data_IF_071402025564
#
_entry.id   IF_071402025564
#
_cell.length_a   1.000
_cell.length_b   1.000
_cell.length_c   1.000
_cell.angle_alpha   90.00
_cell.angle_beta   90.00
_cell.angle_gamma   90.00
#
_symmetry.space_group_name_H-M   'P 1'
#
loop_
_entity.id
_entity.type
_entity.pdbx_description
1 polymer ?
#
# COMPACT_ATOMS: atom_id res chain seq x y z
N UNK A 1 -10.14 -12.37 -32.51
CA UNK A 1 -10.52 -11.72 -31.25
C UNK A 1 -10.80 -12.88 -29.99
N UNK A 2 -10.11 -12.93 -29.71
CA UNK A 2 -9.93 -13.77 -28.40
C UNK A 2 -10.49 -12.99 -27.68
N UNK A 3 -11.42 -13.33 -26.79
CA UNK A 3 -12.24 -12.69 -25.76
C UNK A 3 -10.93 -12.55 -24.56
N UNK A 4 -10.74 -11.12 -24.27
CA UNK A 4 -9.74 -10.90 -22.88
C UNK A 4 -10.83 -11.38 -21.91
N UNK A 5 -11.14 -12.46 -21.46
CA UNK A 5 -11.79 -12.85 -20.45
C UNK A 5 -11.18 -12.28 -18.69
N UNK A 6 -12.16 -10.88 -18.45
CA UNK A 6 -11.58 -10.69 -16.92
C UNK A 6 -11.59 -12.11 -16.02
N UNK A 7 -10.45 -12.19 -15.15
CA UNK A 7 -10.75 -13.66 -14.59
C UNK A 7 -11.81 -13.27 -13.85
N UNK A 8 -12.62 -14.57 -13.44
CA UNK A 8 -13.83 -14.70 -12.59
C UNK A 8 -13.59 -14.73 -11.13
N UNK A 9 -12.64 -15.15 -10.61
CA UNK A 9 -12.32 -14.82 -9.16
C UNK A 9 -11.90 -13.07 -9.03
N UNK A 10 -11.22 -12.46 -9.85
CA UNK A 10 -11.16 -10.95 -9.78
C UNK A 10 -12.41 -10.08 -10.09
N UNK A 11 -13.18 -10.63 -10.68
CA UNK A 11 -14.54 -10.26 -10.99
C UNK A 11 -15.35 -10.27 -9.80
N UNK A 12 -15.41 -11.16 -9.05
CA UNK A 12 -15.47 -11.68 -7.71
C UNK A 12 -15.45 -11.02 -6.73
N UNK A 13 -14.28 -10.76 -6.37
CA UNK A 13 -13.46 -10.12 -5.63
C UNK A 13 -14.49 -8.91 -5.33
N UNK A 14 -14.19 -8.07 -6.87
CA UNK A 14 -14.23 -6.61 -7.24
C UNK A 14 -16.02 -6.28 -6.90
N UNK A 15 -16.74 -7.30 -6.89
CA UNK A 15 -18.14 -7.54 -6.84
C UNK A 15 -18.67 -7.64 -5.42
N UNK A 16 -17.75 -8.21 -4.62
CA UNK A 16 -18.00 -8.73 -3.10
C UNK A 16 -17.49 -6.97 -2.49
N UNK A 17 -16.07 -6.83 -2.60
CA UNK A 17 -15.48 -5.48 -2.21
C UNK A 17 -16.16 -4.24 -2.60
N UNK A 18 -16.89 -3.94 -3.65
CA UNK A 18 -17.07 -2.42 -4.03
C UNK A 18 -18.50 -2.71 -4.68
N UNK A 19 -19.20 -3.40 -4.36
CA UNK A 19 -20.50 -3.87 -4.48
C UNK A 19 -21.39 -3.01 -5.88
N UNK A 20 -22.36 -2.67 -6.01
CA UNK A 20 -23.04 -2.05 -7.00
C UNK A 20 -21.91 -1.16 -7.98
N UNK A 21 -21.02 -0.14 -7.27
CA UNK A 21 -20.02 0.31 -8.21
C UNK A 21 -18.94 -0.04 -9.05
N UNK A 22 -18.61 -1.28 -7.80
CA UNK A 22 -17.19 -2.63 -8.45
C UNK A 22 -18.03 -3.30 -9.49
N UNK A 23 -19.50 -3.67 -9.60
CA UNK A 23 -20.19 -4.71 -10.88
C UNK A 23 -20.46 -3.33 -12.16
N UNK A 24 -21.19 -2.48 -11.93
CA UNK A 24 -20.82 -1.64 -12.96
C UNK A 24 -19.37 -1.17 -13.76
N UNK A 25 -18.42 -1.10 -12.94
CA UNK A 25 -17.18 -0.59 -13.46
C UNK A 25 -16.40 -2.56 -14.21
N UNK A 26 -17.05 -3.25 -14.06
CA UNK A 26 -16.69 -4.84 -14.28
C UNK A 26 -16.95 -5.17 -15.46
N UNK A 27 -18.28 -4.56 -16.09
CA UNK A 27 -18.91 -3.93 -17.42
C UNK A 27 -18.63 -3.30 -18.16
N UNK A 28 -17.83 -2.20 -17.80
CA UNK A 28 -17.15 -0.94 -18.47
C UNK A 28 -15.87 -1.39 -18.81
N UNK A 29 -15.18 -2.57 -18.03
CA UNK A 29 -13.68 -2.63 -17.96
C UNK A 29 -13.05 -3.29 -19.32
N UNK A 30 -14.08 -4.42 -20.49
CA UNK A 30 -13.29 -4.40 -21.30
C UNK A 30 -12.98 -3.58 -22.30
N UNK A 31 -14.49 -2.58 -22.40
CA UNK A 31 -14.40 -1.34 -23.73
C UNK A 31 -13.32 -0.41 -23.20
N UNK A 32 -13.30 -0.06 -21.70
CA UNK A 32 -12.00 0.90 -21.03
C UNK A 32 -10.68 0.28 -21.49
N UNK A 33 -10.15 -0.99 -21.33
CA UNK A 33 -9.07 -2.18 -21.66
C UNK A 33 -9.22 -1.66 -22.78
N UNK A 34 -9.87 -1.66 -24.26
CA UNK A 34 -9.80 -1.93 -25.30
C UNK A 34 -9.32 0.08 -25.98
N UNK A 35 -10.46 1.02 -25.18
CA UNK A 35 -9.85 2.27 -25.57
C UNK A 35 -8.34 2.70 -25.24
N UNK A 36 -8.18 2.29 -23.47
CA UNK A 36 -6.76 2.94 -23.23
C UNK A 36 -5.82 2.09 -24.31
N UNK A 37 -5.85 0.76 -24.74
CA UNK A 37 -5.04 -0.31 -25.63
C UNK A 37 -4.69 0.93 -27.38
N UNK A 38 -6.06 1.22 -27.52
CA UNK A 38 -5.91 2.18 -28.95
C UNK A 38 -5.37 3.79 -28.41
N UNK A 39 -5.78 4.33 -27.46
CA UNK A 39 -5.10 5.76 -26.84
C UNK A 39 -3.65 5.35 -26.94
N UNK A 40 -3.21 4.81 -26.10
CA UNK A 40 -1.49 4.37 -25.52
C UNK A 40 -0.63 3.01 -26.79
N UNK A 41 -1.24 2.94 -27.66
CA UNK A 41 -0.99 2.39 -28.72
C UNK A 41 -0.26 1.22 -28.08
N UNK A 42 -0.74 0.07 -27.45
CA UNK A 42 -0.28 -0.98 -26.52
C UNK A 42 -0.80 -2.39 -27.44
N UNK A 43 -0.03 -3.12 -27.33
CA UNK A 43 -0.53 -4.80 -27.22
C UNK A 43 -0.45 -5.45 -25.95
N UNK A 44 -2.35 -5.53 -25.36
CA UNK A 44 -2.65 -6.25 -24.13
C UNK A 44 -2.21 -7.50 -24.27
N UNK A 45 -1.18 -8.20 -22.91
CA UNK A 45 -1.22 -9.86 -23.20
C UNK A 45 -1.81 -10.06 -21.56
N UNK A 46 -2.11 -11.24 -21.47
CA UNK A 46 -2.84 -11.73 -20.15
C UNK A 46 -2.50 -11.01 -19.14
N UNK A 47 -3.65 -10.91 -18.35
CA UNK A 47 -3.17 -10.30 -16.92
C UNK A 47 -2.39 -11.19 -16.09
N UNK A 48 -2.12 -10.53 -15.09
CA UNK A 48 -0.74 -11.54 -13.87
C UNK A 48 -1.89 -12.25 -13.14
N UNK A 49 -1.41 -13.13 -12.82
CA UNK A 49 -2.39 -13.75 -11.53
C UNK A 49 -2.35 -13.55 -9.99
N UNK A 50 -3.51 -13.56 -9.57
CA UNK A 50 -3.95 -12.99 -8.21
C UNK A 50 -3.76 -11.58 -8.42
N UNK A 51 -5.13 -11.58 -9.27
CA UNK A 51 -5.38 -9.89 -9.43
C UNK A 51 -6.13 -9.77 -7.95
N UNK A 52 -6.33 -8.43 -7.27
CA UNK A 52 -6.89 -8.15 -5.75
C UNK A 52 -7.65 -6.84 -6.11
N UNK A 53 -7.47 -5.38 -6.17
CA UNK A 53 -8.26 -4.57 -6.58
C UNK A 53 -7.96 -3.89 -7.60
N UNK A 54 -7.25 -4.46 -8.42
CA UNK A 54 -6.85 -3.77 -9.69
C UNK A 54 -6.85 -4.94 -10.63
N UNK A 55 -7.45 -4.29 -11.97
CA UNK A 55 -6.88 -5.11 -13.13
C UNK A 55 -5.31 -4.95 -13.60
N UNK A 56 -4.36 -5.62 -13.58
CA UNK A 56 -2.56 -5.33 -13.80
C UNK A 56 -2.58 -6.48 -15.34
N UNK A 57 -1.83 -5.76 -15.86
CA UNK A 57 -1.77 -6.36 -17.07
C UNK A 57 -0.52 -6.51 -17.41
N UNK A 58 0.21 -7.16 -18.34
CA UNK A 58 1.89 -6.83 -19.20
C UNK A 58 1.21 -6.34 -20.00
N UNK A 59 1.96 -5.43 -20.84
CA UNK A 59 1.48 -4.58 -22.59
C UNK A 59 2.99 -4.66 -22.82
N UNK A 60 2.71 -4.26 -24.49
CA UNK A 60 3.62 -3.94 -25.31
C UNK A 60 3.74 -2.83 -25.93
N UNK A 61 4.39 -1.99 -25.85
CA UNK A 61 4.17 -0.46 -25.99
C UNK A 61 4.63 -0.69 -28.15
N UNK A 62 4.01 0.52 -28.64
CA UNK A 62 4.48 0.50 -30.56
C UNK A 62 5.94 0.58 -30.93
N UNK A 63 6.60 1.02 -29.72
CA UNK A 63 8.39 1.16 -29.91
C UNK A 63 8.90 -0.30 -29.54
N UNK A 64 7.88 -1.76 -29.30
CA UNK A 64 8.60 -2.65 -29.20
C UNK A 64 8.95 -2.70 -27.31
N UNK A 65 9.04 -1.79 -26.35
CA UNK A 65 8.95 -1.70 -24.98
C UNK A 65 8.17 -2.33 -23.97
N UNK A 66 8.05 -2.95 -23.16
CA UNK A 66 7.47 -3.66 -22.49
C UNK A 66 6.98 -2.78 -21.09
N UNK A 67 6.07 -2.68 -20.75
CA UNK A 67 5.15 -1.86 -19.87
C UNK A 67 4.37 -2.78 -19.02
N UNK A 68 3.67 -1.96 -17.88
CA UNK A 68 2.40 -2.59 -17.23
C UNK A 68 1.42 -1.66 -17.47
N UNK A 69 0.24 -1.88 -17.41
CA UNK A 69 -0.87 -1.13 -17.37
C UNK A 69 -1.69 -1.67 -16.41
N UNK A 70 -2.02 -1.07 -15.58
CA UNK A 70 -3.16 -0.99 -14.13
C UNK A 70 -4.59 -0.19 -14.41
N UNK A 71 -5.40 -0.85 -14.05
CA UNK A 71 -6.99 -0.24 -13.66
C UNK A 71 -7.44 -0.53 -12.87
N UNK A 72 -7.95 0.64 -12.04
CA UNK A 72 -8.84 0.29 -10.70
C UNK A 72 -10.52 0.82 -10.74
N UNK A 73 -11.29 0.35 -9.97
CA UNK A 73 -12.31 1.34 -9.78
C UNK A 73 -12.07 2.84 -9.39
N UNK A 74 -12.28 3.75 -10.13
CA UNK A 74 -12.18 4.94 -9.60
C UNK A 74 -12.50 5.36 -8.16
N UNK A 75 -11.14 5.44 -7.67
CA UNK A 75 -10.84 6.21 -6.00
C UNK A 75 -9.85 6.92 -5.76
N UNK A 76 -9.71 8.12 -4.74
CA UNK A 76 -9.11 9.12 -4.64
C UNK A 76 -7.42 8.07 -4.35
N UNK A 77 -7.57 7.48 -4.02
CA UNK A 77 -6.27 6.86 -3.70
C UNK A 77 -5.66 6.32 -5.16
N UNK A 78 -6.10 6.01 -6.04
CA UNK A 78 -5.80 5.93 -7.31
C UNK A 78 -5.37 6.75 -7.49
N UNK A 79 -5.82 8.45 -7.56
CA UNK A 79 -5.10 9.75 -7.92
C UNK A 79 -4.29 10.09 -7.38
N UNK A 80 -4.43 9.87 -6.15
CA UNK A 80 -2.67 10.26 -5.07
C UNK A 80 -1.90 9.63 -5.60
N UNK A 81 -2.09 8.15 -5.36
CA UNK A 81 -1.25 7.05 -6.36
C UNK A 81 -0.11 7.62 -8.06
N UNK A 82 -1.05 8.09 -8.55
CA UNK A 82 -0.75 8.88 -9.52
C UNK A 82 0.47 10.09 -9.20
N UNK A 83 -0.41 11.03 -8.91
CA UNK A 83 0.85 12.20 -8.29
C UNK A 83 1.83 11.89 -8.10
N UNK A 84 1.65 10.66 -6.39
CA UNK A 84 3.05 10.64 -6.04
C UNK A 84 3.92 10.25 -7.64
N UNK A 85 4.15 9.04 -8.03
CA UNK A 85 4.81 8.90 -8.95
C UNK A 85 4.98 9.57 -10.03
N UNK A 86 4.59 10.75 -10.47
CA UNK A 86 4.89 12.24 -10.79
C UNK A 86 5.43 12.58 -10.30
N UNK A 87 4.93 12.60 -9.13
CA UNK A 87 6.47 13.50 -8.09
C UNK A 87 7.68 12.55 -7.90
N UNK A 88 7.88 11.90 -7.96
CA UNK A 88 8.58 10.72 -7.98
C UNK A 88 9.89 10.59 -8.96
N UNK A 89 9.13 10.44 -10.52
CA UNK A 89 9.64 10.65 -11.72
C UNK A 89 10.56 9.94 -11.75
N UNK A 90 9.95 8.18 -11.67
CA UNK A 90 11.10 7.28 -11.58
C UNK A 90 12.40 7.16 -10.63
N UNK A 91 12.08 7.66 -9.95
CA UNK A 91 13.53 8.04 -8.72
C UNK A 91 12.38 7.42 -7.69
N UNK A 92 13.48 6.33 -7.12
CA UNK A 92 12.95 5.00 -6.08
C UNK A 92 11.88 4.39 -6.37
N UNK A 93 10.51 4.82 -7.42
CA UNK A 93 9.34 3.97 -7.71
C UNK A 93 9.71 4.00 -9.17
N UNK A 94 8.85 2.97 -10.29
CA UNK A 94 9.01 2.49 -11.32
C UNK A 94 8.62 4.15 -12.24
N UNK A 95 8.67 4.22 -13.14
CA UNK A 95 8.38 5.40 -13.53
C UNK A 95 7.12 5.43 -14.41
N UNK A 96 5.89 6.43 -14.10
CA UNK A 96 4.59 6.71 -14.97
C UNK A 96 5.23 6.91 -16.17
N UNK A 97 4.60 5.80 -17.07
CA UNK A 97 4.77 6.69 -18.62
C UNK A 97 3.07 7.14 -18.70
N UNK A 98 2.36 6.80 -18.81
CA UNK A 98 0.58 7.28 -18.97
C UNK A 98 0.01 7.46 -17.66
N UNK A 99 -1.17 8.19 -18.07
CA UNK A 99 -1.85 7.96 -17.01
C UNK A 99 -3.16 9.04 -16.93
N UNK A 100 -4.42 7.86 -16.81
CA UNK A 100 -5.96 8.82 -16.79
C UNK A 100 -6.82 8.21 -15.20
N UNK A 101 -6.73 9.98 -14.92
CA UNK A 101 -7.05 10.21 -13.66
C UNK A 101 -8.53 9.77 -13.68
N UNK A 102 -9.24 10.34 -14.82
CA UNK A 102 -10.64 10.31 -14.40
C UNK A 102 -11.21 8.21 -14.26
N UNK A 103 -10.47 7.84 -14.94
CA UNK A 103 -10.52 6.52 -15.28
C UNK A 103 -9.84 5.45 -14.47
N UNK A 104 -8.99 6.16 -13.60
CA UNK A 104 -7.78 5.37 -12.50
C UNK A 104 -7.26 4.67 -13.34
N UNK A 105 -6.36 4.82 -14.44
CA UNK A 105 -5.73 4.21 -15.37
C UNK A 105 -4.40 4.55 -15.22
N UNK A 106 -3.23 3.50 -15.47
CA UNK A 106 -1.73 4.06 -15.25
C UNK A 106 -1.02 2.89 -16.38
N UNK A 107 -0.16 3.53 -16.50
CA UNK A 107 0.86 2.40 -17.58
C UNK A 107 1.92 2.80 -17.02
N UNK A 108 2.79 2.26 -16.32
CA UNK A 108 4.04 2.09 -15.85
C UNK A 108 5.23 1.53 -16.81
N UNK A 109 6.55 1.67 -16.40
CA UNK A 109 7.53 0.65 -16.79
C UNK A 109 7.29 -0.50 -16.12
N UNK A 110 7.19 -1.65 -17.01
CA UNK A 110 8.23 -3.05 -16.30
C UNK A 110 9.00 -3.09 -15.65
N UNK A 111 9.35 -3.61 -14.12
CA UNK A 111 10.45 -3.88 -13.55
C UNK A 111 10.89 -5.40 -13.91
N UNK A 112 12.27 -5.89 -14.29
CA UNK A 112 12.63 -6.84 -14.45
C UNK A 112 13.91 -7.35 -13.70
N UNK A 113 13.58 -8.06 -12.90
CA UNK A 113 12.93 -9.52 -13.22
C UNK A 113 11.71 -8.86 -12.29
N UNK A 114 11.21 -8.01 -11.58
CA UNK A 114 9.80 -7.77 -11.24
C UNK A 114 9.77 -8.44 -9.58
N UNK A 115 11.04 -9.51 -9.74
CA UNK A 115 10.90 -10.46 -8.15
C UNK A 115 10.03 -9.30 -6.70
N UNK A 116 9.36 -9.60 -6.02
CA UNK A 116 9.30 -8.54 -4.66
C UNK A 116 10.36 -9.06 -3.91
N UNK A 117 10.34 -8.34 -3.07
CA UNK A 117 11.59 -8.18 -1.75
C UNK A 117 10.83 -9.59 -0.50
N UNK A 118 9.75 -9.67 -0.95
CA UNK A 118 9.37 -11.33 -0.18
C UNK A 118 10.13 -12.34 -0.22
N UNK A 119 10.66 -12.62 -1.56
CA UNK A 119 11.58 -13.62 -2.15
C UNK A 119 12.53 -13.59 -1.41
N UNK A 120 13.58 -12.47 -0.73
CA UNK A 120 14.37 -12.55 -0.15
C UNK A 120 14.11 -12.94 1.71
N UNK A 121 14.99 -14.00 1.45
CA UNK A 121 14.93 -14.88 3.09
C UNK A 121 15.21 -14.07 4.30
N UNK A 122 16.66 -13.89 3.96
CA UNK A 122 16.65 -12.72 5.12
C UNK A 122 16.31 -11.83 5.50
N UNK A 123 15.52 -11.32 6.51
CA UNK A 123 14.97 -10.29 7.10
C UNK A 123 15.36 -9.09 7.67
N UNK A 124 16.39 -9.15 8.08
CA UNK A 124 17.56 -8.03 8.69
C UNK A 124 17.68 -7.45 6.85
N UNK A 125 18.11 -8.41 6.01
CA UNK A 125 18.77 -7.41 4.70
C UNK A 125 17.44 -6.90 4.14
N UNK A 126 16.42 -7.84 4.14
CA UNK A 126 15.02 -7.23 3.39
C UNK A 126 14.53 -5.62 4.11
N UNK A 127 14.63 -5.97 5.42
CA UNK A 127 14.40 -4.33 6.25
C UNK A 127 15.39 -3.41 5.65
N UNK A 128 16.38 -3.36 5.79
CA UNK A 128 17.75 -2.61 5.01
C UNK A 128 17.96 -2.02 4.10
N UNK A 129 17.16 -2.84 2.68
CA UNK A 129 16.93 -3.08 1.68
C UNK A 129 15.31 -1.58 1.63
N UNK A 130 14.24 -2.23 2.48
CA UNK A 130 13.32 -0.94 2.49
C UNK A 130 13.20 -0.34 3.32
N UNK A 131 14.37 0.11 3.57
CA UNK A 131 14.71 1.67 4.51
C UNK A 131 15.33 2.56 3.68
N UNK A 132 16.45 1.88 2.45
CA UNK A 132 16.83 2.61 1.51
C UNK A 132 15.59 3.22 0.72
N UNK A 133 15.20 2.23 0.20
CA UNK A 133 14.17 2.41 -0.76
C UNK A 133 12.70 3.79 -0.35
N UNK A 134 12.66 3.66 1.30
CA UNK A 134 11.87 4.47 1.98
C UNK A 134 12.88 5.86 1.64
N UNK A 135 13.85 6.15 2.37
CA UNK A 135 14.91 7.67 2.14
C UNK A 135 14.95 8.26 0.84
N UNK A 136 14.74 7.35 -0.31
CA UNK A 136 14.99 8.04 -1.66
C UNK A 136 13.27 7.65 -2.14
N UNK A 137 12.24 7.45 -2.06
CA UNK A 137 10.77 8.12 -2.07
C UNK A 137 10.45 9.17 -1.06
N UNK A 138 10.78 9.30 0.11
CA UNK A 138 10.29 10.95 0.67
C UNK A 138 10.53 11.54 0.71
N UNK A 139 9.11 12.37 -0.24
CA UNK A 139 9.92 13.78 -1.07
C UNK A 139 9.15 15.14 0.20
N UNK A 140 9.65 16.18 -0.47
CA UNK A 140 8.66 17.59 0.51
C UNK A 140 7.55 18.12 0.00
N UNK A 141 6.56 18.14 0.84
CA UNK A 141 5.39 18.00 -0.18
C UNK A 141 5.21 18.91 -0.83
N UNK A 142 4.40 19.53 -1.78
CA UNK A 142 4.54 20.23 -3.08
C UNK A 142 3.35 21.15 -2.89
N UNK A 143 3.18 22.45 -2.79
CA UNK A 143 2.19 23.04 -3.08
C UNK A 143 0.98 23.22 -4.24
N UNK A 144 1.52 22.09 -5.48
CA UNK A 144 0.67 22.15 -6.59
C UNK A 144 -0.32 20.66 -6.69
N UNK A 145 -0.36 19.67 -5.18
CA UNK A 145 -0.64 18.29 -5.44
C UNK A 145 -1.90 18.43 -4.01
N UNK A 146 -3.14 17.64 -4.28
CA UNK A 146 -3.54 17.13 -2.89
C UNK A 146 -3.83 15.90 -3.02
N UNK A 147 -2.95 15.48 -1.62
CA UNK A 147 -2.86 14.19 -1.03
C UNK A 147 -3.82 13.93 0.22
N UNK A 148 -3.85 12.59 0.34
CA UNK A 148 -4.71 12.01 1.45
C UNK A 148 -3.69 12.28 2.33
N UNK A 149 -4.25 12.91 3.58
CA UNK A 149 -3.23 12.77 5.04
C UNK A 149 -3.54 11.71 5.95
N UNK A 150 -2.45 10.90 6.60
CA UNK A 150 -2.24 10.49 7.93
C UNK A 150 -3.41 10.87 8.03
N UNK A 151 -3.45 12.20 9.34
CA UNK A 151 -4.63 12.47 9.55
C UNK A 151 -6.09 11.73 9.65
N UNK A 152 -6.05 11.89 7.87
CA UNK A 152 -7.38 11.62 7.31
C UNK A 152 -7.65 10.22 7.25
N UNK A 153 -6.45 9.18 7.50
CA UNK A 153 -6.89 7.47 7.24
C UNK A 153 -6.84 7.06 8.64
N UNK A 154 -6.73 7.89 9.88
CA UNK A 154 -6.25 7.62 10.89
C UNK A 154 -7.96 7.83 11.64
N UNK A 155 -9.02 8.84 10.50
CA UNK A 155 -10.49 8.80 10.66
C UNK A 155 -11.39 7.32 10.87
N UNK A 156 -10.68 6.36 10.33
CA UNK A 156 -11.08 4.83 10.14
C UNK A 156 -11.80 4.47 12.04
N UNK A 157 -10.75 4.49 12.82
CA UNK A 157 -10.94 4.75 14.29
C UNK A 157 -12.17 5.23 15.38
N UNK A 158 -12.59 6.63 14.50
CA UNK A 158 -14.12 7.61 14.67
C UNK A 158 -14.98 6.72 13.96
N UNK A 159 -15.14 6.02 12.70
CA UNK A 159 -15.97 5.50 12.23
C UNK A 159 -16.49 3.82 12.87
N UNK A 160 -15.45 2.91 13.37
CA UNK A 160 -15.37 2.14 14.18
C UNK A 160 -16.18 2.23 15.72
N UNK A 161 -16.02 4.10 16.22
CA UNK A 161 -16.81 4.01 16.84
C UNK A 161 -18.51 4.91 16.80
N UNK A 162 -18.35 5.35 15.50
CA UNK A 162 -19.54 4.96 15.26
C UNK A 162 -20.70 4.60 14.51
N UNK A 163 -19.91 3.43 14.11
CA UNK A 163 -20.75 2.23 13.78
C UNK A 163 -21.35 1.32 14.96
N UNK A 164 -20.15 1.23 15.86
CA UNK A 164 -20.88 0.41 16.95
C UNK A 164 -21.28 1.33 18.26
N UNK A 165 -21.71 2.75 18.27
CA UNK A 165 -22.34 3.16 19.44
C UNK A 165 -21.59 3.77 20.48
N UNK A 166 -20.39 4.56 19.99
CA UNK A 166 -19.10 4.88 20.73
C UNK A 166 -18.30 3.47 21.29
N UNK A 167 -18.64 2.72 20.82
CA UNK A 167 -17.69 1.25 21.87
C UNK A 167 -16.17 0.88 20.16
N UNK A 168 -16.28 0.03 20.91
CA UNK A 168 -14.85 -0.79 19.93
C UNK A 168 -14.54 -2.09 18.62
N UNK A 169 -16.47 -2.28 18.73
CA UNK A 169 -16.98 -3.47 18.22
C UNK A 169 -16.43 -4.28 18.73
N UNK A 170 -15.81 -5.44 17.71
CA UNK A 170 -15.18 -6.56 17.86
C UNK A 170 -13.83 -6.42 18.23
N UNK A 171 -12.92 -5.21 18.14
CA UNK A 171 -11.87 -4.84 18.73
C UNK A 171 -11.64 -4.49 20.54
N UNK A 172 -10.65 -5.10 21.26
CA UNK A 172 -10.60 -4.31 22.82
C UNK A 172 -10.97 -3.25 23.15
N UNK A 173 -11.89 -2.72 23.55
CA UNK A 173 -11.82 -1.07 24.28
C UNK A 173 -10.57 -0.84 24.12
N UNK A 174 -9.51 -1.15 25.26
CA UNK A 174 -8.00 -0.93 25.75
C UNK A 174 -7.30 -0.80 24.49
N UNK A 175 -7.52 -1.36 23.46
CA UNK A 175 -6.40 -1.38 22.00
C UNK A 175 -7.01 -0.10 21.30
N UNK A 176 -8.13 -0.13 21.06
CA UNK A 176 -8.30 1.13 20.20
C UNK A 176 -8.33 2.04 21.29
N UNK A 177 -8.98 2.60 22.21
CA UNK A 177 -8.84 3.99 23.05
C UNK A 177 -6.98 4.00 22.90
N UNK A 178 -6.09 3.22 23.24
CA UNK A 178 -4.81 3.38 22.83
C UNK A 178 -4.17 3.64 21.67
N UNK A 179 -4.95 2.91 20.62
CA UNK A 179 -4.18 3.61 19.05
C UNK A 179 -4.97 4.96 19.06
N UNK A 180 -5.89 5.04 19.27
CA UNK A 180 -5.72 6.84 19.42
C UNK A 180 -5.41 7.85 19.86
N UNK A 181 -4.91 7.40 20.89
CA UNK A 181 -4.44 8.27 22.06
C UNK A 181 -2.38 8.90 21.41
N UNK A 182 -2.33 7.03 21.36
CA UNK A 182 -1.12 7.69 20.20
C UNK A 182 -1.05 8.25 18.75
N UNK A 183 -2.32 7.46 17.77
CA UNK A 183 -2.53 8.50 16.73
C UNK A 183 -2.52 10.11 16.44
N UNK A 184 -3.05 10.62 17.96
CA UNK A 184 -3.76 11.83 18.28
C UNK A 184 -1.93 12.28 18.61
N UNK A 185 -0.90 11.89 19.58
CA UNK A 185 0.19 12.43 20.02
C UNK A 185 1.35 12.25 18.70
N UNK A 186 1.33 10.86 18.37
CA UNK A 186 2.18 11.01 16.97
C UNK A 186 1.99 12.02 15.72
N UNK A 187 0.30 12.58 15.44
CA UNK A 187 -0.09 13.52 14.28
C UNK A 187 0.82 15.07 14.92
N UNK A 188 0.13 15.42 16.46
CA UNK A 188 0.70 16.54 17.40
C UNK A 188 2.40 16.42 17.26
N UNK A 189 3.08 15.51 17.64
CA UNK A 189 4.97 15.63 17.29
C UNK A 189 5.41 15.54 16.15
N UNK A 190 4.53 15.02 14.99
CA UNK A 190 5.22 15.05 13.68
C UNK A 190 6.85 15.52 12.97
N UNK A 191 8.17 15.63 13.99
CA UNK A 191 9.08 15.72 13.28
C UNK A 191 8.86 16.96 11.98
N UNK A 192 8.39 16.61 11.16
CA UNK A 192 8.27 17.04 9.76
C UNK A 192 7.47 16.52 9.27
N UNK A 193 6.80 17.13 7.86
CA UNK A 193 5.84 15.85 7.20
C UNK A 193 6.53 15.62 5.41
N UNK A 194 6.01 14.45 5.11
CA UNK A 194 6.55 13.98 3.66
C UNK A 194 5.16 13.83 2.70
N UNK A 195 5.84 13.65 1.67
CA UNK A 195 5.09 12.42 0.82
C UNK A 195 5.28 11.37 1.23
N UNK A 196 4.26 10.28 1.35
CA UNK A 196 5.01 9.24 1.52
C UNK A 196 4.13 8.04 0.48
N UNK A 197 5.10 6.83 0.55
CA UNK A 197 4.07 6.00 -0.81
C UNK A 197 2.71 5.39 0.14
N UNK A 198 2.44 5.70 1.03
CA UNK A 198 1.53 5.12 1.86
C UNK A 198 1.27 3.50 2.20
N UNK A 199 1.83 2.39 1.87
CA UNK A 199 2.22 1.61 1.85
C UNK A 199 2.46 0.62 1.25
N UNK A 200 4.07 1.10 1.93
CA UNK A 200 5.17 0.16 1.53
C UNK A 200 5.78 -0.87 2.05
N UNK A 201 5.23 -1.83 1.59
CA UNK A 201 5.52 -3.32 2.53
C UNK A 201 6.34 -3.90 1.34
N UNK A 202 6.70 -5.27 1.34
CA UNK A 202 7.35 -6.24 1.01
C UNK A 202 6.86 -6.49 -0.71
N UNK A 203 5.68 -6.52 -0.46
CA UNK A 203 5.26 -7.22 -2.43
C UNK A 203 5.19 -5.58 -3.41
N UNK A 204 5.24 -4.75 -2.51
CA UNK A 204 5.29 -3.24 -3.27
C UNK A 204 6.69 -2.82 -3.75
N UNK A 205 8.22 -3.50 -2.86
CA UNK A 205 9.39 -3.31 -3.76
C UNK A 205 9.71 -4.14 -4.24
N UNK A 206 10.14 -4.08 -5.41
CA UNK A 206 10.67 -5.30 -6.60
C UNK A 206 12.14 -4.97 -7.08
N UNK A 207 12.82 -6.21 -7.12
CA UNK A 207 13.61 -5.91 -7.82
C UNK A 207 13.55 -5.52 -9.36
N UNK A 208 14.48 -4.41 -10.02
CA UNK A 208 14.74 -4.20 -10.97
C UNK A 208 16.25 -3.98 -11.76
N UNK A 209 15.98 -4.03 -12.95
CA UNK A 209 17.32 -3.64 -13.75
C UNK A 209 17.74 -1.98 -13.76
N UNK A 210 17.23 -1.09 -13.68
CA UNK A 210 17.36 0.39 -13.62
C UNK A 210 17.95 0.99 -12.54
N UNK A 211 17.43 0.10 -11.15
CA UNK A 211 17.85 0.08 -10.02
C UNK A 211 18.02 -1.09 -9.11
N UNK A 212 18.32 -1.62 -8.21
CA UNK A 212 18.33 -2.92 -7.52
C UNK A 212 17.14 -3.04 -7.11
N UNK A 213 16.27 -2.25 -6.26
CA UNK A 213 15.19 -1.93 -5.66
C UNK A 213 14.21 -0.88 -6.63
N UNK A 214 12.83 -1.31 -7.01
CA UNK A 214 11.94 -0.07 -7.42
C UNK A 214 10.27 -0.39 -6.21
N UNK A 215 9.74 0.78 -5.74
CA UNK A 215 8.45 0.45 -5.24
C UNK A 215 7.63 0.72 -6.60
N UNK A 216 6.38 0.37 -6.42
CA UNK A 216 5.28 0.01 -7.17
C UNK A 216 4.30 0.18 -6.10
N UNK A 217 3.01 0.30 -6.56
CA UNK A 217 1.73 0.72 -6.22
C UNK A 217 1.71 1.58 -5.02
N UNK A 218 1.87 2.54 -5.15
CA UNK A 218 1.51 3.64 -4.04
C UNK A 218 0.35 4.22 -4.12
N UNK A 219 -0.35 4.78 -2.67
CA UNK A 219 -1.49 5.34 -2.35
C UNK A 219 -1.07 6.87 -2.64
N UNK A 220 -0.28 7.31 -2.29
CA UNK A 220 0.33 9.22 -2.15
C UNK A 220 -0.37 9.80 -1.04
N UNK A 221 0.46 9.77 0.38
CA UNK A 221 -0.22 9.86 1.44
C UNK A 221 0.73 11.46 1.84
N UNK A 222 0.30 12.10 2.60
CA UNK A 222 1.08 13.12 3.29
C UNK A 222 1.12 12.88 4.81
N UNK A 223 2.44 12.86 5.35
CA UNK A 223 2.06 12.98 6.66
C UNK A 223 3.78 12.68 7.37
N UNK A 224 3.79 11.92 8.55
CA UNK A 224 4.96 11.92 9.27
C UNK A 224 5.96 10.73 9.11
N UNK A 225 7.07 10.68 8.16
CA UNK A 225 7.58 9.19 7.50
C UNK A 225 7.91 8.38 8.66
N UNK A 226 7.10 8.35 9.59
CA UNK A 226 7.31 7.16 10.89
C UNK A 226 5.91 6.07 10.53
N UNK A 227 4.98 6.73 9.80
CA UNK A 227 3.80 5.71 8.83
C UNK A 227 3.97 5.27 7.66
N UNK A 228 5.17 5.49 7.40
CA UNK A 228 5.57 4.40 6.04
C UNK A 228 6.03 3.36 6.93
N UNK A 229 6.92 3.29 7.96
CA UNK A 229 7.80 1.91 8.54
C UNK A 229 6.35 1.33 9.35
N UNK A 230 5.26 1.52 9.30
CA UNK A 230 4.08 0.62 10.08
C UNK A 230 3.78 -0.56 8.92
N UNK A 231 3.71 -0.04 7.41
CA UNK A 231 3.22 -0.83 6.44
C UNK A 231 4.32 -1.92 6.37
N UNK A 232 5.10 -1.73 6.67
CA UNK A 232 6.92 -2.92 6.28
C UNK A 232 6.68 -3.78 7.11
N UNK A 233 6.26 -3.18 8.66
CA UNK A 233 6.88 -3.78 10.02
C UNK A 233 5.85 -5.18 9.82
N UNK A 234 4.70 -4.48 9.74
CA UNK A 234 3.26 -4.88 9.88
C UNK A 234 3.23 -6.49 8.42
N UNK A 235 4.24 -6.68 7.75
CA UNK A 235 4.32 -7.48 6.96
C UNK A 235 5.33 -8.37 6.71
N UNK A 236 5.71 -9.17 5.37
CA UNK A 236 4.58 -9.82 5.06
C UNK A 236 3.25 -10.57 5.66
N UNK A 237 2.70 -10.29 5.00
CA UNK A 237 1.06 -10.78 5.18
C UNK A 237 1.01 -12.47 5.61
N UNK A 238 0.61 -12.89 6.63
CA UNK A 238 0.88 -14.47 7.19
C UNK A 238 2.47 -14.91 7.53
N UNK A 239 3.35 -13.82 7.37
CA UNK A 239 4.91 -14.59 8.01
C UNK A 239 5.12 -14.28 9.62
N UNK A 240 4.36 -13.43 9.94
CA UNK A 240 4.10 -13.11 11.72
C UNK A 240 4.22 -14.63 11.84
N UNK A 241 2.47 -15.30 11.53
CA UNK A 241 2.31 -16.35 12.04
C UNK A 241 3.60 -17.57 12.12
N UNK A 242 4.20 -17.37 11.23
CA UNK A 242 5.76 -18.45 11.11
C UNK A 242 6.60 -18.16 11.93
N UNK A 243 7.26 -16.92 12.62
CA UNK A 243 7.78 -16.57 13.66
C UNK A 243 8.03 -17.39 14.59
N UNK A 244 9.28 -17.89 14.88
CA UNK A 244 9.28 -18.75 16.57
C UNK A 244 9.29 -17.67 17.58
N UNK A 245 9.75 -16.04 17.64
CA UNK A 245 9.73 -15.33 18.55
C UNK A 245 9.37 -13.62 17.82
N UNK A 246 8.31 -13.71 17.34
CA UNK A 246 7.79 -12.37 17.04
C UNK A 246 8.22 -11.07 17.55
N UNK A 247 8.04 -11.31 18.77
CA UNK A 247 8.12 -10.09 19.60
C UNK A 247 10.05 -9.36 19.07
N UNK A 248 10.76 -10.51 19.36
CA UNK A 248 12.48 -10.22 18.81
C UNK A 248 12.38 -9.90 17.80
N UNK A 249 11.51 -10.10 16.22
CA UNK A 249 11.68 -9.57 15.11
C UNK A 249 11.03 -8.23 15.05
N UNK A 250 10.04 -8.42 15.00
CA UNK A 250 9.68 -6.79 15.55
C UNK A 250 10.73 -5.51 15.95
N UNK A 251 11.18 -6.60 17.29
CA UNK A 251 12.38 -5.37 17.39
C UNK A 251 13.59 -5.10 16.73
N UNK A 252 14.20 -6.19 16.42
CA UNK A 252 15.32 -6.11 15.21
C UNK A 252 14.86 -5.07 14.15
N UNK A 253 14.01 -5.29 13.52
CA UNK A 253 13.36 -4.63 12.60
C UNK A 253 13.18 -2.93 13.14
N UNK A 254 12.58 -2.77 14.15
CA UNK A 254 12.42 -1.53 14.58
C UNK A 254 14.23 -0.84 14.83
N UNK A 255 14.88 -1.93 15.68
CA UNK A 255 16.30 -0.93 15.49
C UNK A 255 17.41 -0.97 14.27
N UNK A 256 17.10 -1.97 12.98
CA UNK A 256 18.03 -1.76 11.92
C UNK A 256 16.51 -0.38 10.93
N UNK A 257 15.25 -0.09 10.84
CA UNK A 257 14.90 1.14 10.73
C UNK A 257 15.12 2.55 11.37
N UNK A 258 15.72 2.28 12.78
CA UNK A 258 16.31 3.66 13.56
C UNK A 258 17.04 3.73 13.12
N UNK A 259 18.05 3.09 12.51
CA UNK A 259 19.46 3.08 12.34
C UNK A 259 19.48 3.91 11.38
N UNK A 260 18.71 2.71 10.06
CA UNK A 260 19.19 3.48 7.96
C UNK A 260 18.25 4.57 8.26
N UNK A 261 17.03 4.71 8.86
CA UNK A 261 16.33 6.27 8.76
C UNK A 261 16.68 7.49 9.70
N UNK A 262 17.84 6.86 10.42
CA UNK A 262 17.62 7.76 11.51
C UNK A 262 16.59 8.42 12.45
N UNK A 263 15.59 7.36 12.40
CA UNK A 263 14.01 7.78 13.24
C UNK A 263 14.21 6.96 14.98
N UNK A 264 13.58 7.72 15.64
CA UNK A 264 13.32 7.61 16.91
C UNK A 264 13.00 6.40 16.52
N UNK A 265 13.31 4.98 17.23
CA UNK A 265 12.69 3.97 17.56
C UNK A 265 11.16 3.28 18.48
N UNK A 266 11.41 4.70 19.46
CA UNK A 266 10.15 4.33 19.69
C UNK A 266 8.99 4.52 19.17
N UNK A 267 9.19 5.57 18.33
CA UNK A 267 8.50 5.99 16.84
C UNK A 267 7.60 5.50 15.71
N UNK A 268 8.73 4.49 15.57
CA UNK A 268 8.62 3.77 14.88
C UNK A 268 7.65 2.26 15.46
N UNK A 269 7.64 1.77 16.49
CA UNK A 269 7.24 0.62 17.16
C UNK A 269 5.68 1.62 17.27
N UNK A 270 5.55 2.76 17.92
CA UNK A 270 3.91 3.33 18.06
C UNK A 270 3.57 3.41 17.00
N UNK A 271 4.04 3.80 15.58
CA UNK A 271 3.41 3.70 14.29
C UNK A 271 2.95 2.18 13.47
N UNK A 272 3.70 1.12 14.14
CA UNK A 272 3.68 -0.10 14.16
C UNK A 272 2.76 -0.81 14.80
N UNK A 273 2.21 -0.13 15.83
CA UNK A 273 0.84 -0.36 16.60
C UNK A 273 -0.20 0.31 16.33
N UNK A 274 -0.57 1.41 15.61
CA UNK A 274 -1.34 2.70 15.43
C UNK A 274 -2.17 1.79 14.30
N UNK A 275 -0.60 1.57 13.13
CA UNK A 275 -0.98 0.60 11.70
C UNK A 275 -1.52 -0.21 11.98
N UNK A 276 -1.15 -1.50 12.88
CA UNK A 276 -1.77 -2.68 12.95
C UNK A 276 -2.95 -2.64 13.58
N UNK A 277 -3.84 -1.63 14.30
CA UNK A 277 -4.81 -1.47 14.53
C UNK A 277 -5.99 -0.45 14.22
N UNK A 278 -5.23 0.44 13.13
CA UNK A 278 -5.93 0.77 12.15
C UNK A 278 -6.10 -0.33 11.06
N UNK A 279 -5.51 -1.41 10.58
CA UNK A 279 -5.53 -2.14 9.71
C UNK A 279 -6.83 -3.07 9.76
N UNK A 280 -6.30 -3.28 11.35
CA UNK A 280 -7.80 -4.17 12.25
C UNK A 280 -9.63 -3.27 11.72
N UNK A 281 -9.08 -2.00 12.14
CA UNK A 281 -10.07 -1.44 11.93
C UNK A 281 -11.06 -1.20 10.71
N UNK A 282 -10.03 -1.06 9.17
CA UNK A 282 -10.48 -1.55 7.68
C UNK A 282 -11.15 -2.63 7.59
N UNK A 283 -10.61 -3.48 7.91
CA UNK A 283 -11.46 -4.70 8.35
C UNK A 283 -12.54 -5.05 8.95
N UNK A 284 -12.83 -4.56 10.01
CA UNK A 284 -13.51 -4.49 11.12
C UNK A 284 -15.29 -3.76 10.53
N UNK A 285 -15.21 -2.34 9.61
CA UNK A 285 -15.41 -2.11 9.03
C UNK A 285 -15.94 -2.48 7.54
N UNK A 286 -14.78 -3.14 7.06
CA UNK A 286 -15.42 -4.32 5.92
C UNK A 286 -16.25 -5.44 5.87
N UNK A 287 -16.72 -5.36 7.72
CA UNK A 287 -17.37 -6.84 7.46
C UNK A 287 -16.51 -8.33 7.99
N UNK A 288 -15.07 -8.27 7.60
CA UNK A 288 -14.36 -9.17 7.31
C UNK A 288 -14.30 -10.09 8.74
N UNK A 289 -13.41 -11.00 8.66
CA UNK A 289 -13.06 -11.64 10.09
C UNK A 289 -11.42 -11.88 9.87
N UNK A 290 -11.00 -11.17 9.06
CA UNK A 290 -9.39 -10.94 8.98
C UNK A 290 -8.53 -10.05 9.99
N UNK A 291 -9.81 -9.13 10.79
CA UNK A 291 -9.09 -8.76 11.66
C UNK A 291 -8.42 -9.15 12.63
N UNK A 292 -8.67 -10.41 12.82
CA UNK A 292 -7.35 -11.25 14.38
C UNK A 292 -6.11 -11.16 13.86
N UNK A 293 -5.96 -11.39 12.46
CA UNK A 293 -4.08 -10.96 12.83
C UNK A 293 -3.83 -9.66 12.79
N UNK A 294 -4.01 -8.83 12.36
CA UNK A 294 -3.71 -7.54 12.65
C UNK A 294 -3.73 -6.84 14.03
N UNK A 295 -5.00 -7.79 15.22
CA UNK A 295 -4.96 -7.64 16.35
C UNK A 295 -3.73 -8.22 16.95
N UNK A 296 -3.08 -9.71 16.85
CA UNK A 296 -2.18 -10.48 17.06
C UNK A 296 -0.90 -9.63 16.89
N UNK A 297 -1.00 -8.65 15.67
CA UNK A 297 0.38 -8.23 15.34
C UNK A 297 0.48 -6.87 16.60
N UNK A 298 -0.52 -6.11 16.78
CA UNK A 298 -0.73 -4.88 17.62
C UNK A 298 -0.55 -5.45 19.16
N UNK A 299 -0.86 -6.57 19.29
CA UNK A 299 -0.96 -7.22 20.46
C UNK A 299 1.04 -7.87 21.15
N UNK A 300 1.62 -8.25 20.24
CA UNK A 300 2.87 -8.50 20.43
C UNK A 300 3.53 -6.71 20.30
N UNK A 301 3.36 -5.93 19.73
CA UNK A 301 4.22 -4.57 19.52
C UNK A 301 3.72 -4.24 20.62
N UNK A 302 2.64 -4.22 21.12
CA UNK A 302 2.33 -3.64 22.27
C UNK A 302 3.05 -3.73 23.42
N UNK A 303 3.72 -4.90 23.46
CA UNK A 303 5.13 -5.49 24.50
C UNK A 303 6.46 -4.73 24.56
N UNK A 304 6.38 -4.25 23.26
CA UNK A 304 7.72 -3.52 22.82
C UNK A 304 7.64 -1.72 23.16
N UNK A 305 6.53 -1.46 23.60
CA UNK A 305 5.98 0.29 23.70
C UNK A 305 6.01 0.15 24.94
#
# INVERSE_FOLDING_TARGET
MTEREVPSYFAAFIGEYFGERGAAWLVELPDLLATLARRWELELLPPFAGLSFHYVAPVVRADGSPAVLKVGVPEEEARTGIAFLRLCNGDGAVCLLEADAEHCALLMERAFPGSPLTRLEDDDEATGIAAEVMRVLWRPVPATYSFITVGRRLRAFERVRQVYGGGAGPLSEGMLSRAEKLAIELLASAPYERVLHGDLHHDNIVAAQRAPWLAIDPKGVVGDPGYETGALMNNPYGRMETWIAPGRQFARRADILAERLRYPRERILAWTYTQAVLSASWEVLAGTVRYGSWVARAEVVATLL
#
